data_IF_122764441171
#
_entry.id   IF_122764441171
#
_cell.length_a   1.000
_cell.length_b   1.000
_cell.length_c   1.000
_cell.angle_alpha   90.00
_cell.angle_beta   90.00
_cell.angle_gamma   90.00
#
_symmetry.space_group_name_H-M   'P 1'
#
loop_
_entity.id
_entity.type
_entity.pdbx_description
1 polymer ?
#
# COMPACT_ATOMS: atom_id res chain seq x y z
N UNK A 1 -16.21 -16.56 -12.27
CA UNK A 1 -14.72 -15.60 -12.87
C UNK A 1 -13.62 -14.91 -11.65
N UNK A 2 -13.09 -15.88 -11.06
CA UNK A 2 -12.37 -15.35 -9.87
C UNK A 2 -10.64 -14.67 -10.84
N UNK A 3 -10.72 -13.31 -10.99
CA UNK A 3 -9.71 -12.44 -11.49
C UNK A 3 -8.00 -13.30 -11.23
N UNK A 4 -7.42 -13.35 -12.13
CA UNK A 4 -6.10 -13.39 -11.45
C UNK A 4 -5.41 -12.41 -10.47
N UNK A 5 -5.41 -12.70 -9.85
CA UNK A 5 -5.05 -11.49 -8.28
C UNK A 5 -3.17 -11.18 -9.07
N UNK A 6 -2.98 -9.91 -9.23
CA UNK A 6 -1.88 -9.77 -9.92
C UNK A 6 -1.00 -8.89 -8.46
N UNK A 7 -0.02 -9.87 -7.33
CA UNK A 7 0.27 -9.14 -6.83
C UNK A 7 1.92 -8.94 -7.02
N UNK A 8 1.91 -7.72 -6.40
CA UNK A 8 3.88 -7.56 -6.61
C UNK A 8 4.30 -7.35 -4.69
N UNK A 9 5.36 -8.30 -5.15
CA UNK A 9 5.90 -8.80 -4.05
C UNK A 9 7.68 -7.84 -3.87
N UNK A 10 7.58 -6.30 -3.27
CA UNK A 10 8.64 -5.54 -3.21
C UNK A 10 9.57 -6.51 -2.05
N UNK A 11 10.85 -6.69 -2.82
CA UNK A 11 12.17 -7.33 -2.06
C UNK A 11 12.62 -6.41 -0.87
N UNK A 12 12.82 -7.12 0.40
CA UNK A 12 13.25 -6.08 0.68
C UNK A 12 14.89 -5.65 1.37
N UNK A 13 15.69 -6.09 -0.05
CA UNK A 13 16.89 -5.32 -0.64
C UNK A 13 16.00 -3.86 -1.18
N UNK A 14 15.12 -3.34 -1.52
CA UNK A 14 14.40 -2.24 -1.91
C UNK A 14 13.88 -0.98 -0.82
N UNK A 15 15.12 -0.23 -1.19
CA UNK A 15 15.01 1.09 0.07
C UNK A 15 13.84 2.22 -0.62
N UNK A 16 13.79 2.19 -2.08
CA UNK A 16 12.88 3.38 -2.30
C UNK A 16 12.73 3.19 -3.51
N UNK A 17 11.17 3.48 -3.87
CA UNK A 17 10.13 3.19 -5.21
C UNK A 17 10.22 4.34 -6.18
N UNK A 18 10.87 3.95 -7.32
CA UNK A 18 11.07 5.40 -7.88
C UNK A 18 10.00 5.92 -8.43
N UNK A 19 10.02 7.15 -9.09
CA UNK A 19 8.96 7.96 -9.84
C UNK A 19 8.43 7.28 -10.79
N UNK A 20 6.95 6.92 -11.11
CA UNK A 20 6.29 5.95 -12.23
C UNK A 20 6.85 4.45 -11.96
N UNK A 21 7.18 3.81 -11.00
CA UNK A 21 7.82 2.34 -11.30
C UNK A 21 6.48 1.45 -11.48
N UNK A 22 5.61 1.84 -11.49
CA UNK A 22 4.37 0.87 -11.65
C UNK A 22 3.37 1.69 -12.22
N UNK A 23 3.52 3.05 -12.38
CA UNK A 23 2.78 3.44 -13.06
C UNK A 23 2.08 3.28 -14.31
N UNK A 24 0.72 3.17 -14.12
CA UNK A 24 0.11 2.49 -15.39
C UNK A 24 -0.52 1.26 -15.11
N UNK A 25 0.20 0.68 -14.32
CA UNK A 25 0.00 -1.24 -14.01
C UNK A 25 -1.66 -1.35 -13.60
N UNK A 26 -2.25 -1.30 -14.92
CA UNK A 26 -4.06 -1.31 -14.58
C UNK A 26 -4.59 -2.80 -14.07
N UNK A 27 -3.91 -4.03 -14.07
CA UNK A 27 -3.87 -5.47 -13.91
C UNK A 27 -3.33 -5.45 -12.74
N UNK A 28 -2.64 -4.55 -12.04
CA UNK A 28 -2.40 -4.96 -10.33
C UNK A 28 -3.76 -4.01 -9.40
N UNK A 29 -3.59 -5.41 -8.83
CA UNK A 29 -4.80 -5.56 -7.50
C UNK A 29 -4.04 -4.90 -5.77
N UNK A 30 -3.27 -5.52 -5.90
CA UNK A 30 -2.25 -5.53 -4.47
C UNK A 30 -0.96 -5.51 -4.72
N UNK A 31 -0.41 -4.66 -3.60
CA UNK A 31 1.18 -4.97 -3.56
C UNK A 31 1.27 -4.67 -2.17
N UNK A 32 2.43 -5.70 -1.68
CA UNK A 32 3.24 -5.70 -0.22
C UNK A 32 4.33 -5.02 -0.73
N UNK A 33 4.33 -3.83 0.76
CA UNK A 33 5.89 -3.17 0.30
C UNK A 33 6.53 -3.11 2.18
N UNK A 34 7.83 -3.47 1.71
CA UNK A 34 8.41 -4.44 2.93
C UNK A 34 8.81 -2.95 3.70
N UNK A 35 9.09 -3.32 5.25
CA UNK A 35 9.78 -2.03 6.19
C UNK A 35 11.17 -1.40 5.56
N UNK A 36 12.28 -2.24 4.71
CA UNK A 36 13.07 -1.57 4.15
C UNK A 36 12.78 -0.67 3.54
N UNK A 37 11.56 -0.24 2.79
CA UNK A 37 11.16 0.79 1.66
C UNK A 37 10.71 2.13 2.72
N UNK A 38 11.99 3.00 2.87
CA UNK A 38 11.87 4.07 2.94
C UNK A 38 11.57 5.33 2.19
N UNK A 39 11.07 5.16 1.05
CA UNK A 39 10.71 6.82 -0.27
C UNK A 39 10.21 5.60 -1.11
N UNK A 40 8.88 6.28 -1.58
CA UNK A 40 8.02 6.41 -2.90
C UNK A 40 8.29 7.46 -3.65
N UNK A 41 8.58 7.79 -4.90
CA UNK A 41 8.40 8.88 -5.53
C UNK A 41 6.54 9.21 -6.21
N UNK A 42 7.07 10.50 -6.83
CA UNK A 42 5.81 10.60 -7.71
C UNK A 42 5.37 10.20 -8.36
N UNK A 43 3.59 9.28 -8.54
CA UNK A 43 3.25 9.15 -9.63
C UNK A 43 3.76 7.38 -9.09
N UNK A 44 4.40 6.50 -8.54
CA UNK A 44 5.04 5.73 -8.74
C UNK A 44 3.77 4.41 -8.91
N UNK A 45 2.49 4.52 -8.49
CA UNK A 45 1.57 4.01 -8.79
C UNK A 45 0.13 4.43 -9.42
N UNK A 46 0.64 5.45 -10.40
CA UNK A 46 -0.01 6.94 -11.00
C UNK A 46 -0.72 5.42 -12.38
N UNK A 47 -2.36 5.86 -12.39
CA UNK A 47 -2.94 4.87 -13.43
C UNK A 47 -3.26 3.91 -12.86
N UNK A 48 -3.02 2.96 -11.61
CA UNK A 48 -3.12 1.54 -11.28
C UNK A 48 -4.46 1.31 -10.86
N UNK A 49 -5.09 1.24 -12.24
CA UNK A 49 -6.93 1.68 -11.87
C UNK A 49 -7.28 -0.10 -11.17
N UNK A 50 -6.76 -0.88 -11.28
CA UNK A 50 -7.11 -1.88 -10.64
C UNK A 50 -6.28 -2.40 -9.37
N UNK A 51 -5.31 -1.09 -8.94
CA UNK A 51 -4.94 -1.46 -7.49
C UNK A 51 -5.76 -1.12 -6.21
N UNK A 52 -6.58 -1.88 -5.26
CA UNK A 52 -7.50 -1.68 -4.37
C UNK A 52 -6.66 -1.57 -3.46
N UNK A 53 -6.04 -2.38 -2.75
CA UNK A 53 -5.18 -3.08 -1.90
C UNK A 53 -3.47 -2.81 -1.27
N UNK A 54 -3.26 -1.88 -0.72
CA UNK A 54 -1.55 -1.55 -0.09
C UNK A 54 -0.85 -2.27 1.32
N UNK A 55 -0.41 -2.85 1.33
CA UNK A 55 0.30 -3.16 2.86
C UNK A 55 1.51 -2.86 3.22
N UNK A 56 1.53 -2.51 4.32
CA UNK A 56 3.39 -1.84 4.45
C UNK A 56 3.26 -3.12 5.68
N UNK A 57 5.14 -3.29 5.77
CA UNK A 57 5.75 -4.26 6.93
C UNK A 57 6.26 -3.14 7.77
N UNK A 58 5.90 -2.06 7.83
CA UNK A 58 6.57 -1.02 8.18
C UNK A 58 6.36 0.43 8.55
N UNK A 59 7.55 1.36 8.91
CA UNK A 59 6.87 2.60 9.40
C UNK A 59 6.64 3.18 7.87
N UNK A 60 5.59 4.20 7.67
CA UNK A 60 5.50 4.89 6.46
C UNK A 60 6.54 5.77 5.92
N UNK A 61 6.55 4.84 4.61
CA UNK A 61 7.78 6.17 3.75
C UNK A 61 7.71 7.30 3.46
N UNK A 62 8.53 8.00 3.18
CA UNK A 62 8.57 9.49 2.86
C UNK A 62 7.64 9.24 1.36
N UNK A 63 6.76 10.38 1.68
CA UNK A 63 6.26 10.08 -0.07
C UNK A 63 5.92 11.56 -0.13
N UNK A 64 5.57 11.60 -1.61
CA UNK A 64 4.54 13.02 -2.01
C UNK A 64 3.35 12.50 -2.48
N UNK A 65 2.24 13.66 -2.13
CA UNK A 65 1.40 13.60 -2.42
C UNK A 65 0.06 12.94 -3.56
N UNK A 66 1.04 12.91 -4.71
CA UNK A 66 0.31 11.98 -5.92
C UNK A 66 1.32 10.76 -6.11
N UNK A 67 1.45 9.99 -5.09
CA UNK A 67 1.60 8.40 -4.85
C UNK A 67 0.75 7.76 -5.74
N UNK A 68 -0.73 7.52 -5.43
CA UNK A 68 -1.75 6.52 -5.73
C UNK A 68 -2.68 8.08 -6.13
N UNK A 69 -2.54 7.38 -7.29
CA UNK A 69 -3.47 8.91 -8.37
C UNK A 69 -4.65 7.68 -9.23
N UNK A 70 -5.97 8.02 -9.63
CA UNK A 70 -6.97 7.08 -10.08
C UNK A 70 -7.76 6.58 -9.33
N UNK A 71 -8.47 5.53 -9.15
CA UNK A 71 -9.34 4.57 -8.27
C UNK A 71 -8.92 4.45 -6.99
N UNK A 72 -9.57 5.07 -6.12
CA UNK A 72 -9.29 5.01 -4.54
C UNK A 72 -9.46 3.35 -4.22
N UNK A 73 -8.23 2.76 -3.48
CA UNK A 73 -7.79 2.13 -2.38
C UNK A 73 -7.66 2.33 -1.16
N UNK A 74 -7.18 1.57 -0.06
CA UNK A 74 -6.89 1.45 0.63
C UNK A 74 -5.88 0.89 1.06
N UNK A 75 -4.89 1.88 2.26
CA UNK A 75 -3.68 1.61 2.74
C UNK A 75 -3.55 1.33 4.04
N UNK A 76 -3.25 -0.17 4.00
CA UNK A 76 -3.20 -1.07 5.29
C UNK A 76 -1.42 -0.93 5.60
N UNK A 77 -1.64 -0.71 7.13
CA UNK A 77 -0.17 -0.84 7.83
C UNK A 77 -0.09 -1.57 9.02
N UNK A 78 0.57 -2.41 9.81
CA UNK A 78 0.55 -3.31 10.76
C UNK A 78 0.77 -2.37 12.33
N UNK A 79 -0.12 -3.04 13.27
CA UNK A 79 0.05 -2.20 14.74
C UNK A 79 1.43 -2.20 14.95
N UNK A 80 1.56 -0.97 15.97
CA UNK A 80 3.21 -0.73 16.34
C UNK A 80 4.10 0.20 15.09
N UNK A 81 3.26 0.47 14.17
CA UNK A 81 3.98 1.12 12.75
C UNK A 81 4.22 2.67 13.15
N UNK A 82 4.96 3.44 12.48
CA UNK A 82 4.83 5.28 12.85
C UNK A 82 4.98 5.98 11.39
N UNK A 83 4.00 7.39 11.77
CA UNK A 83 3.80 7.93 10.55
C UNK A 83 3.03 7.76 9.52
N UNK A 84 1.82 6.68 10.29
CA UNK A 84 0.24 7.17 9.62
C UNK A 84 -0.35 7.91 9.77
N UNK A 85 -1.31 9.29 9.47
CA UNK A 85 -2.43 10.15 9.14
C UNK A 85 -3.28 9.17 8.80
N UNK A 86 -4.50 10.12 8.77
CA UNK A 86 -5.79 9.39 8.30
C UNK A 86 -6.05 8.94 6.52
N UNK A 87 -4.46 9.49 5.78
CA UNK A 87 -4.62 9.47 4.31
C UNK A 87 -3.18 9.37 4.18
N UNK A 88 -3.00 8.22 3.51
CA UNK A 88 -1.18 7.99 2.97
C UNK A 88 -1.00 8.29 1.18
N UNK A 89 -0.38 9.38 0.71
CA UNK A 89 -0.13 9.26 -0.88
C UNK A 89 -1.82 9.83 -1.38
N UNK A 90 -2.64 10.17 -0.70
CA UNK A 90 -4.10 10.44 -1.20
C UNK A 90 -4.98 8.86 -1.05
N UNK A 91 -4.49 8.55 -0.31
CA UNK A 91 -6.19 7.10 0.01
C UNK A 91 -5.84 7.12 1.67
N UNK A 92 -6.70 6.38 2.15
CA UNK A 92 -7.60 6.33 3.26
C UNK A 92 -6.24 5.22 3.75
N UNK A 93 -5.83 5.78 5.12
CA UNK A 93 -5.18 4.53 5.96
C UNK A 93 -6.01 4.27 6.50
N UNK A 94 -6.01 2.16 7.07
CA UNK A 94 -6.36 1.20 8.04
C UNK A 94 -5.57 0.69 8.38
N UNK A 95 -5.52 0.10 9.65
CA UNK A 95 -5.08 -1.16 10.52
C UNK A 95 -5.11 -2.08 9.75
N UNK A 96 -3.93 -2.88 9.46
CA UNK A 96 -4.10 -4.82 9.19
C UNK A 96 -3.97 -5.14 9.88
N UNK A 97 -5.73 -6.12 10.08
CA UNK A 97 -6.19 -6.91 10.90
C UNK A 97 -6.18 -8.33 10.45
N UNK A 98 -4.89 -8.67 10.25
CA UNK A 98 -5.54 -10.74 9.59
C UNK A 98 -5.92 -11.38 10.11
N UNK A 99 -6.70 -11.15 11.49
CA UNK A 99 -7.42 -11.70 12.03
C UNK A 99 -8.57 -11.51 12.55
N UNK A 100 -9.14 -9.83 11.88
CA UNK A 100 -10.16 -9.63 12.89
C UNK A 100 -11.75 -9.71 12.14
N UNK A 101 -12.26 -10.96 11.72
CA UNK A 101 -13.32 -11.87 11.52
C UNK A 101 -13.45 -12.68 12.12
N UNK A 102 -14.19 -12.59 13.51
CA UNK A 102 -14.27 -13.58 14.71
C UNK A 102 -13.33 -13.60 15.61
N UNK A 103 -13.51 -12.96 16.69
CA UNK A 103 -13.71 -13.29 18.29
C UNK A 103 -13.92 -12.05 18.76
N UNK A 104 -15.07 -11.93 19.42
CA UNK A 104 -14.91 -11.39 20.77
C UNK A 104 -14.22 -10.32 21.04
N UNK A 105 -14.69 -9.10 21.51
CA UNK A 105 -13.77 -8.17 22.49
C UNK A 105 -15.11 -8.69 23.37
N UNK A 106 -14.75 -9.69 24.29
CA UNK A 106 -15.22 -10.43 25.79
C UNK A 106 -13.95 -9.87 26.69
N UNK A 107 -15.09 -8.90 27.69
CA UNK A 107 -14.19 -8.82 28.82
C UNK A 107 -13.15 -7.64 29.18
#
# INVERSE_FOLDING_TARGET
MHQPVMEVLIPNSVIGIDRWAFGGCTGLTEVVIPNSVISIGDRAFYECTGLTEVYFRGNAPKVTDRVFSGKKGTVYYLDGTTGWGDTFGGWPTALYQPALSSKAEEM
#
